data_IF_767150727551
#
_entry.id   IF_767150727551
#
_cell.length_a   1.000
_cell.length_b   1.000
_cell.length_c   1.000
_cell.angle_alpha   90.00
_cell.angle_beta   90.00
_cell.angle_gamma   90.00
#
_symmetry.space_group_name_H-M   'P 1'
#
loop_
_entity.id
_entity.type
_entity.pdbx_description
1 polymer ?
#
# COMPACT_ATOMS: atom_id res chain seq x y z
N UNK A 1 13.84 17.50 14.03
CA UNK A 1 13.16 16.47 13.28
C UNK A 1 13.77 15.39 13.44
N UNK A 2 13.08 14.18 13.90
CA UNK A 2 13.61 12.91 13.73
C UNK A 2 13.54 12.70 12.32
N UNK A 3 14.92 11.92 11.34
CA UNK A 3 15.11 11.63 10.29
C UNK A 3 14.70 10.28 10.48
N UNK A 4 13.39 9.88 9.90
CA UNK A 4 12.96 8.81 9.34
C UNK A 4 13.60 7.63 8.51
N UNK A 5 13.74 6.72 8.44
CA UNK A 5 13.83 6.16 6.95
C UNK A 5 12.71 6.01 5.77
N UNK A 6 13.51 6.75 4.72
CA UNK A 6 12.44 6.49 3.27
C UNK A 6 12.61 5.16 3.27
N UNK A 7 11.66 4.09 3.75
CA UNK A 7 11.94 3.01 3.30
C UNK A 7 11.55 2.71 1.42
N UNK A 8 10.73 3.81 1.20
CA UNK A 8 9.67 3.53 -0.13
C UNK A 8 10.92 4.27 -1.06
N UNK A 9 11.73 5.34 -1.17
CA UNK A 9 12.92 5.68 -2.33
C UNK A 9 13.77 4.26 -2.37
N UNK A 10 13.85 3.64 -1.53
CA UNK A 10 15.02 2.23 -1.40
C UNK A 10 14.33 1.19 -2.10
N UNK A 11 12.89 1.01 -2.06
CA UNK A 11 12.32 -0.58 -2.48
C UNK A 11 11.81 -0.68 -3.55
N UNK A 12 10.84 0.39 -3.19
CA UNK A 12 9.64 0.69 -3.89
C UNK A 12 8.82 2.05 -5.05
N UNK A 13 10.07 2.79 -5.18
CA UNK A 13 9.86 4.17 -6.05
C UNK A 13 10.11 3.31 -7.17
N UNK A 14 11.00 2.38 -8.16
CA UNK A 14 11.14 2.40 -9.04
C UNK A 14 10.10 1.85 -9.49
N UNK A 15 9.40 0.61 -9.00
CA UNK A 15 8.44 0.25 -9.88
C UNK A 15 6.75 1.13 -9.69
N UNK A 16 6.63 1.91 -8.62
CA UNK A 16 5.79 2.87 -8.91
C UNK A 16 6.20 3.80 -10.29
N UNK A 17 7.14 4.22 -10.91
CA UNK A 17 7.98 5.09 -11.48
C UNK A 17 7.37 4.49 -13.21
N UNK A 18 7.88 2.85 -13.27
CA UNK A 18 7.99 2.19 -14.10
C UNK A 18 6.40 1.22 -14.70
N UNK A 19 5.80 1.69 -13.67
CA UNK A 19 4.19 1.18 -13.78
C UNK A 19 2.68 1.80 -13.63
N UNK A 20 3.26 2.99 -12.82
CA UNK A 20 2.06 3.73 -12.68
C UNK A 20 1.97 5.39 -13.06
N UNK A 21 3.25 5.83 -13.78
CA UNK A 21 3.28 6.73 -14.67
C UNK A 21 2.64 7.27 -15.96
N UNK A 22 2.24 5.82 -16.53
CA UNK A 22 1.41 6.02 -17.46
C UNK A 22 0.11 6.35 -17.62
N UNK A 23 0.01 6.32 -15.82
CA UNK A 23 -1.46 7.05 -15.34
C UNK A 23 -1.64 8.17 -15.32
N UNK A 24 -0.52 9.00 -15.51
CA UNK A 24 -0.46 10.61 -14.74
C UNK A 24 -1.75 11.27 -15.72
N UNK A 25 -2.02 11.07 -16.73
CA UNK A 25 -3.07 12.00 -17.51
C UNK A 25 -4.26 11.58 -17.57
N UNK A 26 -4.38 10.53 -16.77
CA UNK A 26 -6.06 9.81 -16.75
C UNK A 26 -6.51 10.41 -15.36
N UNK A 27 -7.97 11.34 -15.35
CA UNK A 27 -8.48 12.08 -14.64
C UNK A 27 -9.51 10.69 -13.27
N UNK A 28 -9.57 11.00 -12.50
CA UNK A 28 -11.07 10.13 -11.66
C UNK A 28 -10.23 8.98 -10.79
N UNK A 29 -8.76 8.90 -11.05
CA UNK A 29 -8.28 8.19 -10.29
C UNK A 29 -8.44 7.89 -8.73
N UNK A 30 -8.75 6.60 -8.77
CA UNK A 30 -8.83 6.24 -6.91
C UNK A 30 -8.01 5.20 -6.75
N UNK A 31 -7.14 5.60 -5.68
CA UNK A 31 -5.47 4.76 -5.00
C UNK A 31 -6.24 4.82 -3.63
N UNK A 32 -5.69 3.49 -3.00
CA UNK A 32 -5.40 3.44 -1.38
C UNK A 32 -4.48 2.45 -1.17
N UNK A 33 -3.69 2.99 0.24
CA UNK A 33 -2.95 2.76 0.49
C UNK A 33 -3.04 1.86 1.80
N UNK A 34 -2.53 1.04 2.22
CA UNK A 34 -2.52 -0.06 3.23
C UNK A 34 -1.26 -0.12 4.04
N UNK A 35 -0.92 0.95 5.01
CA UNK A 35 0.34 1.34 5.57
C UNK A 35 1.46 2.94 4.94
N UNK A 36 1.14 3.76 5.71
CA UNK A 36 1.25 4.98 5.23
C UNK A 36 2.64 5.38 5.69
N UNK A 37 2.74 5.16 6.93
CA UNK A 37 3.99 5.18 7.83
C UNK A 37 4.03 6.87 7.45
N UNK A 38 5.02 7.61 7.05
CA UNK A 38 5.26 9.12 7.49
C UNK A 38 4.82 9.49 5.48
N UNK A 39 4.18 8.85 5.02
CA UNK A 39 4.00 9.57 3.60
C UNK A 39 4.77 9.22 2.65
N UNK A 40 5.64 8.86 2.44
CA UNK A 40 6.63 9.10 1.71
C UNK A 40 6.02 8.92 0.14
N UNK A 41 5.74 7.37 -0.08
CA UNK A 41 4.74 6.64 -1.28
C UNK A 41 3.38 7.99 -1.32
N UNK A 42 2.92 8.42 -0.18
CA UNK A 42 1.47 9.19 -0.83
C UNK A 42 1.89 10.78 -1.57
N UNK A 43 3.21 11.22 -0.99
CA UNK A 43 3.81 12.07 -1.38
C UNK A 43 4.06 12.11 -3.06
N UNK A 44 4.74 10.88 -3.24
CA UNK A 44 5.05 10.70 -4.53
C UNK A 44 3.66 10.37 -5.71
N UNK A 45 2.80 9.26 -5.24
CA UNK A 45 1.86 8.88 -5.62
C UNK A 45 1.07 11.03 -6.32
N UNK A 46 0.76 11.66 -4.86
CA UNK A 46 -0.06 12.53 -5.83
C UNK A 46 0.73 13.84 -6.13
N UNK A 47 2.46 13.71 -6.08
CA UNK A 47 3.05 14.83 -7.19
C UNK A 47 3.34 13.90 -8.54
N UNK A 48 2.82 12.72 -9.05
CA UNK A 48 3.62 12.22 -10.14
C UNK A 48 2.34 11.57 -10.63
N UNK A 49 1.47 10.92 -10.08
CA UNK A 49 0.22 10.39 -10.63
C UNK A 49 -1.18 10.66 -10.18
N UNK A 50 -1.57 11.75 -9.12
CA UNK A 50 -2.77 11.53 -9.00
C UNK A 50 -3.17 13.53 -9.47
N UNK A 51 -2.97 13.93 -10.85
CA UNK A 51 -2.55 15.11 -10.49
C UNK A 51 -3.86 15.77 -11.29
N UNK A 52 -4.61 14.96 -11.91
CA UNK A 52 -6.07 15.44 -12.15
C UNK A 52 -7.08 15.77 -11.59
N UNK A 53 -8.04 16.04 -12.00
CA UNK A 53 -8.96 16.14 -11.31
C UNK A 53 -9.93 14.74 -11.02
N UNK A 54 -10.46 15.62 -9.62
CA UNK A 54 -11.08 14.05 -9.54
C UNK A 54 -10.36 13.01 -8.95
N UNK A 55 -8.99 13.00 -8.67
CA UNK A 55 -8.11 11.97 -8.65
C UNK A 55 -7.98 12.32 -7.17
N UNK A 56 -7.72 11.02 -6.17
CA UNK A 56 -7.76 10.70 -4.97
C UNK A 56 -7.00 9.64 -4.61
N UNK A 57 -6.15 10.20 -3.10
CA UNK A 57 -5.80 9.17 -2.59
C UNK A 57 -6.14 8.93 -1.19
N UNK A 58 -6.45 7.39 -0.60
CA UNK A 58 -7.20 7.08 1.05
C UNK A 58 -5.95 6.38 1.26
N UNK A 59 -5.57 6.80 2.18
CA UNK A 59 -3.85 6.21 3.36
C UNK A 59 -5.21 5.85 4.69
N UNK A 60 -4.29 4.35 4.86
CA UNK A 60 -5.30 4.12 5.64
C UNK A 60 -3.76 3.24 6.76
N UNK A 61 -3.65 3.98 8.30
CA UNK A 61 -2.88 3.20 8.89
C UNK A 61 -3.10 3.05 10.43
N UNK A 62 -2.33 2.65 11.32
CA UNK A 62 -2.90 2.74 12.60
C UNK A 62 -2.06 3.92 13.27
N UNK A 63 -0.64 4.19 12.86
CA UNK A 63 0.50 5.16 13.48
C UNK A 63 0.48 4.42 14.57
N UNK A 64 1.09 3.26 15.01
CA UNK A 64 1.36 2.21 16.44
C UNK A 64 2.18 1.08 16.04
N UNK A 65 2.68 1.08 14.77
CA UNK A 65 4.27 0.36 14.03
C UNK A 65 3.60 -1.35 14.12
N UNK A 66 4.33 -1.59 13.91
CA UNK A 66 4.42 -3.53 14.14
C UNK A 66 5.51 -3.90 14.97
N UNK A 67 5.61 -5.45 15.43
CA UNK A 67 6.34 -5.96 16.30
C UNK A 67 7.94 -6.35 15.33
N UNK A 68 8.56 -5.69 14.51
CA UNK A 68 9.76 -5.39 13.70
C UNK A 68 10.61 -4.74 14.47
N UNK A 69 12.00 -5.07 14.33
CA UNK A 69 12.81 -4.55 14.96
C UNK A 69 12.86 -3.31 14.73
N UNK A 70 13.34 -2.97 13.72
CA UNK A 70 12.78 -1.85 13.07
C UNK A 70 11.80 -0.70 13.80
N UNK A 71 11.23 -1.25 14.58
CA UNK A 71 9.72 -0.08 14.89
C UNK A 71 10.08 -0.18 16.30
N UNK A 72 11.04 -1.03 17.22
CA UNK A 72 10.95 -0.98 18.42
C UNK A 72 11.61 0.63 18.97
N UNK A 73 12.18 1.16 18.39
CA UNK A 73 13.01 2.50 18.86
C UNK A 73 12.52 3.49 18.03
N UNK A 74 11.11 3.22 16.73
CA UNK A 74 10.36 4.59 16.72
C UNK A 74 9.18 5.26 17.83
N UNK A 75 9.51 6.59 17.67
CA UNK A 75 7.92 7.42 18.21
C UNK A 75 6.72 7.53 17.14
N UNK A 76 5.91 6.94 17.33
CA UNK A 76 4.79 6.60 16.33
C UNK A 76 3.92 7.56 16.50
N UNK A 77 3.89 8.68 17.53
CA UNK A 77 3.11 9.65 17.45
C UNK A 77 3.83 10.67 16.57
N UNK A 78 5.60 10.81 16.38
CA UNK A 78 6.26 11.94 15.86
C UNK A 78 6.21 10.99 14.28
N UNK A 79 6.37 9.79 13.80
CA UNK A 79 5.95 9.45 12.84
C UNK A 79 4.20 9.87 12.26
N UNK A 80 3.21 9.60 13.01
CA UNK A 80 1.71 10.53 12.38
C UNK A 80 2.37 11.77 12.01
N UNK A 81 2.81 12.69 13.12
CA UNK A 81 3.21 14.01 12.91
C UNK A 81 3.93 14.55 11.74
N UNK A 82 4.91 13.61 11.40
CA UNK A 82 5.35 13.68 10.15
C UNK A 82 4.74 13.45 8.64
N UNK A 83 3.45 12.72 9.32
CA UNK A 83 2.59 12.69 7.72
C UNK A 83 2.18 13.51 7.66
N UNK A 84 1.30 13.64 8.33
CA UNK A 84 0.41 15.39 9.04
C UNK A 84 1.11 15.97 8.40
N UNK A 85 2.52 16.47 8.28
CA UNK A 85 3.18 17.84 7.98
C UNK A 85 3.41 17.68 6.77
N UNK A 86 3.93 16.44 5.87
CA UNK A 86 4.19 16.48 4.48
C UNK A 86 3.32 16.55 3.99
N UNK A 87 1.66 15.77 4.38
CA UNK A 87 0.66 16.20 3.66
C UNK A 87 -0.51 16.91 3.83
N UNK A 88 -0.16 18.04 4.65
CA UNK A 88 -1.32 19.20 5.07
C UNK A 88 -1.58 20.03 3.76
N UNK A 89 -1.11 20.29 2.97
CA UNK A 89 -1.31 21.01 1.94
C UNK A 89 -1.78 20.29 0.48
N UNK A 90 -2.42 19.05 0.56
CA UNK A 90 -3.36 18.30 -0.48
C UNK A 90 -4.32 18.34 -0.09
N UNK A 91 -5.32 18.41 -0.87
CA UNK A 91 -6.79 18.19 -0.56
C UNK A 91 -6.98 17.05 -1.59
N UNK A 92 -7.04 16.00 -1.89
CA UNK A 92 -7.24 15.16 -2.55
C UNK A 92 -6.31 13.58 -2.03
N UNK A 93 -6.30 14.13 -0.63
CA UNK A 93 -5.95 12.61 0.30
C UNK A 93 -6.60 12.91 1.38
N UNK A 94 -6.76 11.26 1.78
CA UNK A 94 -7.76 11.20 2.71
C UNK A 94 -6.95 10.18 3.88
N UNK A 95 -6.97 10.69 5.23
CA UNK A 95 -5.89 9.54 5.94
C UNK A 95 -7.40 8.79 6.77
N UNK A 96 -6.95 7.95 6.80
CA UNK A 96 -7.44 7.01 7.92
C UNK A 96 -6.88 6.48 9.12
N UNK A 97 -7.00 6.77 10.21
CA UNK A 97 -6.06 6.00 11.52
C UNK A 97 -7.14 5.12 11.63
N UNK A 98 -6.32 3.69 12.19
CA UNK A 98 -6.87 2.17 12.24
C UNK A 98 -6.31 1.40 11.50
N UNK A 99 -7.07 0.18 12.02
CA UNK A 99 -6.45 -0.73 10.88
C UNK A 99 -7.34 -1.26 9.75
N UNK A 100 -6.73 -1.92 8.72
CA UNK A 100 -7.15 -1.80 7.55
C UNK A 100 -7.75 -2.64 7.00
N UNK A 101 -8.29 -4.05 8.13
CA UNK A 101 -9.89 -4.35 8.49
C UNK A 101 -10.72 -3.80 8.52
N UNK A 102 -10.37 -2.62 9.68
CA UNK A 102 -12.02 -1.98 9.66
C UNK A 102 -12.07 -1.02 8.59
N UNK A 103 -11.24 -0.34 8.09
CA UNK A 103 -11.54 0.30 6.71
C UNK A 103 -11.83 -0.57 5.08
N UNK A 104 -11.20 -1.52 4.95
CA UNK A 104 -11.87 -2.38 4.34
C UNK A 104 -13.22 -2.77 3.98
N UNK A 105 -13.60 -3.34 5.30
CA UNK A 105 -15.49 -3.54 5.36
C UNK A 105 -15.81 -3.04 4.87
N UNK A 106 -15.57 -1.58 5.25
CA UNK A 106 -16.57 0.10 4.42
C UNK A 106 -16.44 0.32 3.46
N UNK A 107 -15.29 0.18 2.91
CA UNK A 107 -14.86 0.52 1.32
C UNK A 107 -15.62 0.25 0.58
N UNK A 108 -15.56 0.98 -0.42
CA UNK A 108 -17.05 0.73 -1.82
C UNK A 108 -16.29 -0.47 -2.59
N UNK A 109 -17.48 -1.36 -2.92
CA UNK A 109 -16.66 -2.11 -3.91
C UNK A 109 -16.28 -1.85 -5.30
N UNK A 110 -15.55 -2.24 -6.22
CA UNK A 110 -14.73 -2.14 -7.55
C UNK A 110 -14.80 -0.48 -7.49
N UNK A 111 -14.12 -0.30 -6.56
CA UNK A 111 -13.68 1.48 -6.85
C UNK A 111 -12.35 1.82 -6.77
N UNK A 112 -11.33 1.36 -6.28
CA UNK A 112 -10.19 1.71 -6.52
C UNK A 112 -9.43 1.43 -7.62
N UNK A 113 -8.68 2.04 -8.37
CA UNK A 113 -7.62 1.82 -9.49
C UNK A 113 -6.63 1.15 -9.45
N UNK A 114 -5.95 1.26 -7.96
CA UNK A 114 -4.73 1.21 -7.59
C UNK A 114 -4.93 0.61 -6.19
N UNK A 115 -4.20 -0.30 -5.57
CA UNK A 115 -4.04 -0.58 -4.25
C UNK A 115 -2.96 -1.14 -3.60
N UNK A 116 -2.11 -0.55 -2.70
CA UNK A 116 -1.04 -1.10 -2.42
C UNK A 116 -1.20 -1.53 -0.86
N UNK A 117 -0.54 -2.49 -1.40
CA UNK A 117 -0.73 -3.01 0.48
C UNK A 117 1.20 -3.48 1.32
N UNK A 118 0.83 -2.83 2.36
CA UNK A 118 2.10 -2.70 2.72
C UNK A 118 2.18 -2.05 4.09
N UNK A 119 1.48 -3.14 4.97
CA UNK A 119 0.93 -2.79 6.35
C UNK A 119 1.36 -3.64 7.35
N UNK A 120 0.38 -5.39 7.59
CA UNK A 120 0.58 -6.13 8.56
C UNK A 120 1.93 -7.17 7.64
N UNK A 121 3.09 -7.84 8.13
CA UNK A 121 3.92 -8.54 7.47
C UNK A 121 3.61 -9.84 7.44
N UNK A 122 2.51 -10.02 8.47
CA UNK A 122 1.96 -11.51 8.86
C UNK A 122 1.71 -12.07 7.55
N UNK A 123 2.11 -13.60 7.32
CA UNK A 123 1.33 -14.34 6.47
C UNK A 123 -0.26 -14.12 6.34
N UNK A 124 -0.69 -14.11 7.22
CA UNK A 124 -2.52 -14.02 7.78
C UNK A 124 -2.86 -12.77 7.03
N UNK A 125 -2.34 -11.88 7.90
CA UNK A 125 -2.23 -10.32 7.64
C UNK A 125 -2.59 -9.94 6.50
N UNK A 126 -1.32 -10.01 5.65
CA UNK A 126 -1.18 -9.76 4.18
C UNK A 126 -2.85 -10.38 2.90
N UNK A 127 -2.67 -11.75 3.82
CA UNK A 127 -3.69 -12.30 3.27
C UNK A 127 -5.10 -12.15 3.46
N UNK A 128 -5.63 -11.23 4.32
CA UNK A 128 -6.79 -10.68 4.71
C UNK A 128 -6.61 -9.25 4.09
N UNK A 129 -5.62 -8.55 3.64
CA UNK A 129 -5.61 -7.45 3.29
C UNK A 129 -5.98 -7.56 1.89
N UNK A 130 -5.42 -8.37 1.34
CA UNK A 130 -5.45 -8.95 -0.44
C UNK A 130 -6.74 -9.47 -0.76
N UNK A 131 -7.31 -10.07 0.15
CA UNK A 131 -8.76 -10.50 -0.31
C UNK A 131 -10.11 -9.42 -0.04
N UNK A 132 -9.61 -8.64 0.75
CA UNK A 132 -10.73 -7.80 1.13
C UNK A 132 -10.16 -6.44 0.25
N UNK A 133 -8.84 -6.28 -0.06
CA UNK A 133 -8.58 -5.08 -1.05
C UNK A 133 -9.02 -5.79 -2.60
N UNK A 134 -9.20 -7.20 -2.99
CA UNK A 134 -9.51 -7.57 -3.96
C UNK A 134 -11.07 -7.14 -4.54
N UNK A 135 -11.98 -7.06 -3.48
CA UNK A 135 -13.20 -6.82 -3.75
C UNK A 135 -14.04 -5.45 -4.20
N UNK A 136 -12.25 -4.56 -3.52
CA UNK A 136 -12.63 -3.46 -3.71
C UNK A 136 -11.40 -2.31 -4.98
N UNK A 137 -11.15 -3.29 -5.64
CA UNK A 137 -10.36 -3.31 -7.08
C UNK A 137 -11.21 -3.36 -7.74
N UNK A 138 -10.98 -2.57 -8.95
CA UNK A 138 -12.07 -2.44 -10.38
C UNK A 138 -11.36 -3.71 -10.84
N UNK A 139 -12.09 -4.24 -11.98
CA UNK A 139 -11.78 -5.26 -13.38
C UNK A 139 -10.76 -4.46 -13.73
N UNK A 140 -9.25 -4.56 -14.15
CA UNK A 140 -8.67 -3.60 -14.97
C UNK A 140 -7.75 -2.89 -14.04
N UNK A 141 -7.89 -2.95 -12.67
CA UNK A 141 -6.98 -2.32 -11.71
C UNK A 141 -6.40 -3.07 -11.12
N UNK A 142 -5.32 -2.26 -10.70
CA UNK A 142 -3.53 -2.73 -10.36
C UNK A 142 -3.46 -3.09 -8.48
N UNK A 143 -3.20 -4.39 -8.26
CA UNK A 143 -3.10 -4.53 -6.48
C UNK A 143 -1.41 -5.05 -6.49
N UNK A 144 -1.36 -4.24 -5.52
CA UNK A 144 0.96 -4.17 -5.88
C UNK A 144 0.84 -4.38 -3.84
N UNK A 145 1.89 -5.38 -4.01
CA UNK A 145 2.17 -6.35 -2.43
C UNK A 145 3.92 -5.27 -2.19
N UNK A 146 4.07 -4.85 -1.16
CA UNK A 146 5.33 -5.05 -0.60
C UNK A 146 5.88 -5.95 -0.09
N UNK A 147 7.36 -6.07 0.26
CA UNK A 147 8.16 -6.71 1.43
C UNK A 147 7.70 -8.50 0.61
N UNK A 148 7.68 -8.58 -0.95
CA UNK A 148 7.45 -9.95 -0.97
C UNK A 148 8.71 -10.79 -0.86
N UNK A 149 9.59 -10.44 -0.98
CA UNK A 149 10.64 -11.31 -0.39
C UNK A 149 11.73 -10.89 0.62
N UNK A 150 11.00 -9.84 1.52
CA UNK A 150 11.36 -9.46 2.59
C UNK A 150 11.15 -10.69 4.17
N UNK A 151 11.80 -10.53 5.25
CA UNK A 151 11.77 -11.68 6.46
C UNK A 151 12.68 -11.69 7.41
N UNK A 152 12.41 -11.59 8.71
CA UNK A 152 12.99 -11.13 9.99
C UNK A 152 13.70 -12.38 9.93
N UNK A 153 13.56 -13.87 9.69
CA UNK A 153 14.01 -14.98 9.96
C UNK A 153 13.22 -15.53 11.24
N UNK A 154 12.46 -15.41 11.59
CA UNK A 154 11.21 -15.98 12.29
C UNK A 154 10.65 -16.81 11.88
N UNK A 155 10.33 -17.28 10.80
CA UNK A 155 9.44 -18.03 9.98
C UNK A 155 8.58 -17.89 9.13
N UNK A 156 8.05 -18.51 8.63
CA UNK A 156 6.95 -18.30 7.29
C UNK A 156 5.44 -17.57 7.60
N UNK A 157 5.27 -17.60 9.04
CA UNK A 157 4.09 -16.65 9.41
C UNK A 157 4.37 -15.53 9.86
N UNK A 158 5.59 -15.18 9.88
CA UNK A 158 5.67 -13.74 9.92
C UNK A 158 6.45 -13.00 9.01
N UNK A 159 5.77 -13.42 7.46
CA UNK A 159 6.76 -12.73 6.59
C UNK A 159 5.44 -12.50 5.46
N UNK A 160 5.45 -11.71 4.37
CA UNK A 160 4.26 -11.86 3.46
C UNK A 160 3.76 -12.82 2.50
N UNK A 161 5.10 -13.20 2.11
CA UNK A 161 5.26 -14.12 1.07
C UNK A 161 4.01 -15.11 0.57
N UNK A 162 4.31 -16.13 2.09
CA UNK A 162 3.14 -16.70 1.91
C UNK A 162 1.76 -16.95 1.94
N UNK A 163 1.46 -15.89 2.79
CA UNK A 163 -0.16 -15.12 2.13
C UNK A 163 0.05 -14.72 0.92
N UNK A 164 0.68 -14.02 0.17
CA UNK A 164 0.56 -13.50 -1.04
C UNK A 164 0.70 -14.75 -1.79
N UNK A 165 1.48 -15.62 -2.22
CA UNK A 165 0.98 -17.04 -2.71
C UNK A 165 -0.16 -17.68 -2.69
N UNK A 166 -0.68 -17.36 -1.21
CA UNK A 166 -2.15 -17.90 -1.24
C UNK A 166 -3.17 -17.55 -2.26
N UNK A 167 -2.92 -16.39 -2.39
CA UNK A 167 -3.89 -14.97 -2.67
C UNK A 167 -3.85 -15.13 -3.90
N UNK A 168 -3.10 -15.73 -4.11
CA UNK A 168 -2.19 -15.72 -6.18
C UNK A 168 -2.33 -17.18 -6.55
N UNK A 169 -2.85 -18.56 -5.69
CA UNK A 169 -3.58 -19.35 -6.00
C UNK A 169 -4.70 -19.67 -5.72
N UNK A 170 -5.42 -18.65 -5.18
CA UNK A 170 -6.81 -18.41 -5.26
C UNK A 170 -7.55 -17.33 -6.33
N UNK A 171 -7.11 -16.76 -6.65
CA UNK A 171 -7.20 -15.38 -8.14
C UNK A 171 -6.41 -16.04 -9.29
N UNK A 172 -5.77 -17.32 -9.11
CA UNK A 172 -4.98 -17.50 -10.58
C UNK A 172 -5.50 -17.13 -12.01
N UNK A 173 -6.75 -17.50 -11.61
CA UNK A 173 -7.58 -17.37 -13.25
C UNK A 173 -8.03 -15.49 -13.38
N UNK A 174 -8.37 -15.03 -12.36
CA UNK A 174 -8.59 -13.55 -12.07
C UNK A 174 -7.73 -12.51 -12.24
N UNK A 175 -6.26 -12.88 -12.40
CA UNK A 175 -4.96 -11.97 -12.39
C UNK A 175 -4.55 -12.41 -13.22
N UNK A 176 -3.77 -11.25 -13.59
CA UNK A 176 -2.30 -11.02 -14.35
C UNK A 176 -1.36 -10.36 -13.94
N UNK A 177 0.08 -11.84 -13.46
CA UNK A 177 1.49 -11.12 -12.80
C UNK A 177 1.97 -9.88 -14.08
N UNK A 178 1.98 -8.81 -13.37
CA UNK A 178 3.04 -7.95 -14.41
C UNK A 178 4.08 -6.89 -13.28
N UNK A 179 4.80 -7.94 -11.95
CA UNK A 179 6.34 -7.55 -11.66
C UNK A 179 6.26 -8.44 -11.24
N UNK A 180 7.58 -9.39 -10.38
CA UNK A 180 7.60 -9.96 -8.82
C UNK A 180 9.22 -9.45 -9.40
N UNK A 181 9.27 -9.11 -7.93
CA UNK A 181 10.68 -8.62 -7.24
C UNK A 181 10.57 -8.59 -5.93
N UNK A 182 11.37 -7.73 -5.17
CA UNK A 182 11.26 -7.72 -3.85
C UNK A 182 9.72 -7.02 -3.67
N UNK A 183 9.14 -6.63 -4.48
CA UNK A 183 7.55 -6.08 -4.66
C UNK A 183 6.69 -7.34 -5.26
N UNK A 184 5.52 -7.35 -5.24
CA UNK A 184 4.73 -8.33 -6.28
C UNK A 184 3.40 -7.47 -6.72
N UNK A 185 2.95 -7.65 -8.22
CA UNK A 185 1.86 -6.43 -8.69
C UNK A 185 1.30 -7.38 -9.51
N UNK A 186 -0.24 -7.35 -9.46
CA UNK A 186 -1.11 -7.73 -10.50
C UNK A 186 -2.08 -6.94 -10.57
N UNK A 187 -2.78 -7.18 -12.07
CA UNK A 187 -3.87 -6.54 -12.73
C UNK A 187 -5.09 -8.01 -12.43
N UNK A 188 -6.19 -6.82 -12.01
CA UNK A 188 -7.03 -7.81 -11.96
C UNK A 188 -8.01 -8.14 -13.43
N UNK A 189 -8.46 -9.03 -13.56
CA UNK A 189 -9.29 -8.95 -15.05
C UNK A 189 -10.46 -8.86 -15.11
#
# INVERSE_FOLDING_TARGET
VSEFPNWFASTAQKNFADLLLRLSDKPDLKFLQLGAFTGDASIWLLNNVLLNEGCHLTDVDTWQGSNEEAHHSMDFNEVELTYDEKLKTYTNVTKFKGKTIDFLRQAPLDYYDFIYIDADHTAIGVLLDAELSWLCLKSGGVLAFDDYEWSDGTGDAYRPMPGINSFLERHKDELTLICKNWQLWVVKK
#
